data_IF_725134029212
#
_entry.id   IF_725134029212
#
_cell.length_a   1.000
_cell.length_b   1.000
_cell.length_c   1.000
_cell.angle_alpha   90.00
_cell.angle_beta   90.00
_cell.angle_gamma   90.00
#
_symmetry.space_group_name_H-M   'P 1'
#
loop_
_entity.id
_entity.type
_entity.pdbx_description
1 polymer ?
#
# COMPACT_ATOMS: atom_id res chain seq x y z
N UNK A 1 -2.79 18.22 6.41
CA UNK A 1 -1.52 17.66 6.85
C UNK A 1 -0.05 17.35 5.99
N UNK A 2 1.23 18.02 6.11
CA UNK A 2 2.18 17.05 5.10
C UNK A 2 2.05 15.39 5.27
N UNK A 3 2.46 15.10 4.08
CA UNK A 3 2.92 13.17 4.01
C UNK A 3 4.52 13.50 3.14
N UNK A 4 5.41 14.04 3.57
CA UNK A 4 6.40 13.94 2.86
C UNK A 4 7.25 12.52 2.35
N UNK A 5 7.51 12.82 0.99
CA UNK A 5 8.07 11.33 0.42
C UNK A 5 9.51 10.61 1.72
N UNK A 6 9.13 8.71 1.50
CA UNK A 6 9.66 8.38 2.69
C UNK A 6 9.22 7.02 1.67
N UNK A 7 10.53 5.93 2.61
CA UNK A 7 10.82 4.40 2.44
C UNK A 7 9.76 4.05 0.94
N UNK A 8 10.14 4.75 -0.24
CA UNK A 8 10.39 3.99 -1.30
C UNK A 8 11.03 4.03 -2.24
N UNK A 9 12.38 3.35 -1.67
CA UNK A 9 13.98 3.48 -2.25
C UNK A 9 14.35 1.73 -3.11
N UNK A 10 13.37 1.11 -2.44
CA UNK A 10 13.61 -0.18 -2.42
C UNK A 10 12.28 -0.45 -3.67
N UNK A 11 12.09 -1.85 -4.38
CA UNK A 11 10.50 -2.11 -5.28
C UNK A 11 10.02 -2.24 -3.90
N UNK A 12 8.65 -2.08 -4.14
CA UNK A 12 7.00 -2.66 -3.16
C UNK A 12 7.00 -4.07 -3.66
N UNK A 13 6.79 -4.79 -2.82
CA UNK A 13 6.07 -6.09 -3.20
C UNK A 13 4.88 -6.38 -2.44
N UNK A 14 4.83 -7.67 -3.15
CA UNK A 14 3.13 -7.69 -2.43
C UNK A 14 2.71 -7.90 -1.90
N UNK A 15 2.02 -7.41 -1.13
CA UNK A 15 1.13 -7.52 0.42
C UNK A 15 1.50 -6.05 0.65
N UNK A 16 2.51 -5.86 0.58
CA UNK A 16 2.73 -4.14 0.86
C UNK A 16 2.08 -3.13 0.99
N UNK A 17 1.71 -2.79 1.91
CA UNK A 17 0.55 -1.35 2.19
C UNK A 17 1.11 -0.16 2.13
N UNK A 18 0.86 0.70 1.19
CA UNK A 18 1.29 1.79 0.81
C UNK A 18 0.27 3.44 0.75
N UNK A 19 1.00 4.23 0.83
CA UNK A 19 -0.17 5.52 1.30
C UNK A 19 0.62 6.42 -0.25
N UNK A 20 -0.34 7.28 -0.71
CA UNK A 20 0.05 8.20 -1.40
C UNK A 20 0.66 9.19 -0.98
N UNK A 21 1.91 9.64 -1.59
CA UNK A 21 2.84 11.26 -0.25
C UNK A 21 2.62 12.11 -1.11
N UNK A 22 3.23 13.35 -0.67
CA UNK A 22 2.83 14.69 -1.47
C UNK A 22 3.01 15.06 -2.96
N UNK A 23 4.22 14.16 -3.30
CA UNK A 23 4.19 14.31 -4.81
C UNK A 23 2.96 13.85 -6.02
N UNK A 24 2.02 13.10 -5.21
CA UNK A 24 1.07 12.15 -5.41
C UNK A 24 -0.09 12.97 -6.08
N UNK A 25 -0.52 14.10 -6.36
CA UNK A 25 -0.84 15.09 -6.67
C UNK A 25 -2.87 14.98 -6.13
N UNK A 26 -3.73 14.54 -6.76
CA UNK A 26 -5.09 14.31 -6.29
C UNK A 26 -5.18 12.56 -5.89
N UNK A 27 -4.35 11.81 -5.97
CA UNK A 27 -3.73 10.31 -5.08
C UNK A 27 -2.86 10.67 -3.55
N UNK A 28 -2.77 12.12 -3.18
CA UNK A 28 -2.42 12.01 -1.92
C UNK A 28 -3.13 11.71 -0.91
N UNK A 29 -2.39 10.94 -0.07
CA UNK A 29 -3.07 10.21 1.06
C UNK A 29 -3.99 8.90 0.34
N UNK A 30 -4.25 8.54 -0.58
CA UNK A 30 -4.48 7.32 -0.90
C UNK A 30 -3.75 6.00 -0.58
N UNK A 31 -5.05 4.97 0.27
CA UNK A 31 -4.46 3.88 0.37
C UNK A 31 -4.12 2.68 -0.40
N UNK A 32 -2.98 2.03 -0.47
CA UNK A 32 -3.30 0.63 -1.72
C UNK A 32 -2.85 -0.10 -0.73
N UNK A 33 -3.11 -1.58 -1.52
CA UNK A 33 -2.36 -2.99 -1.16
C UNK A 33 -1.65 -3.12 -2.41
N UNK A 34 -0.12 -3.70 -2.45
CA UNK A 34 0.48 -3.60 -3.70
C UNK A 34 0.36 -5.54 -3.87
N UNK A 35 -0.35 -5.48 -5.25
CA UNK A 35 -0.65 -6.85 -5.46
C UNK A 35 0.09 -7.66 -7.00
N UNK A 36 1.20 -6.27 -7.14
CA UNK A 36 2.01 -6.51 -8.28
C UNK A 36 3.27 -5.72 -8.24
N UNK A 37 4.65 -6.35 -8.16
CA UNK A 37 5.71 -6.13 -7.25
C UNK A 37 6.08 -4.51 -8.59
N UNK A 38 6.70 -3.14 -7.96
CA UNK A 38 6.62 -2.20 -9.18
C UNK A 38 7.47 -1.15 -7.74
N UNK A 39 7.92 -0.61 -8.33
CA UNK A 39 8.59 0.79 -7.84
C UNK A 39 7.65 2.13 -8.25
N UNK A 40 7.61 3.12 -7.21
CA UNK A 40 6.83 4.56 -7.48
C UNK A 40 7.34 5.31 -6.55
N UNK A 41 8.08 6.24 -6.64
CA UNK A 41 8.47 7.16 -5.67
C UNK A 41 7.51 8.18 -4.94
N UNK A 42 6.40 8.65 -5.52
CA UNK A 42 4.76 9.18 -5.27
C UNK A 42 4.43 8.22 -4.12
N UNK A 43 4.80 7.46 -3.77
CA UNK A 43 3.93 6.75 -2.96
C UNK A 43 5.06 5.82 -1.39
N UNK A 44 4.44 5.93 -0.02
CA UNK A 44 5.46 5.68 1.01
C UNK A 44 4.72 4.30 1.38
N UNK A 45 6.07 3.14 1.55
CA UNK A 45 5.46 2.10 1.95
C UNK A 45 5.28 1.91 3.82
N UNK A 46 4.20 1.48 4.42
CA UNK A 46 3.17 1.44 6.06
C UNK A 46 3.49 0.79 6.34
N UNK A 47 3.86 -0.82 5.96
CA UNK A 47 3.01 -1.27 6.40
C UNK A 47 3.34 -2.42 5.52
N UNK A 48 2.82 -4.25 5.68
CA UNK A 48 2.83 -5.29 5.17
C UNK A 48 1.92 -5.77 5.72
N UNK A 49 1.05 -6.69 4.76
CA UNK A 49 -0.01 -7.97 5.01
C UNK A 49 1.16 -9.34 5.67
N UNK A 50 0.52 -9.67 6.78
CA UNK A 50 1.13 -11.01 7.12
C UNK A 50 1.12 -12.01 6.22
N UNK A 51 2.65 -12.60 6.28
CA UNK A 51 2.94 -13.36 4.93
C UNK A 51 1.58 -14.91 4.98
N UNK A 52 1.27 -15.00 6.20
CA UNK A 52 -0.04 -16.61 6.07
C UNK A 52 -1.62 -15.63 5.91
N UNK A 53 -1.43 -13.98 5.97
CA UNK A 53 -2.50 -13.81 5.55
C UNK A 53 -2.68 -13.12 3.88
N UNK A 54 -1.42 -12.90 3.43
CA UNK A 54 -1.71 -12.63 2.28
C UNK A 54 -2.40 -13.79 1.16
N UNK A 55 -2.76 -14.95 1.32
CA UNK A 55 -3.92 -15.95 0.83
C UNK A 55 -5.00 -15.03 0.76
N UNK A 56 -5.69 -14.20 1.27
CA UNK A 56 -6.48 -13.38 1.56
C UNK A 56 -6.70 -12.92 0.49
N UNK A 57 -5.68 -11.85 0.09
CA UNK A 57 -5.69 -10.36 -1.06
C UNK A 57 -6.75 -11.40 -2.44
N UNK A 58 -6.80 -12.20 -3.01
CA UNK A 58 -7.27 -12.47 -3.92
C UNK A 58 -8.91 -12.87 -3.63
N UNK A 59 -9.04 -12.84 -2.21
CA UNK A 59 -10.55 -12.59 -2.22
C UNK A 59 -11.23 -11.24 -2.32
N UNK A 60 -10.82 -10.53 -2.02
CA UNK A 60 -10.59 -8.94 -2.47
C UNK A 60 -11.12 -8.49 -3.78
N UNK A 61 -12.42 -8.23 -3.97
CA UNK A 61 -13.18 -8.55 -5.30
C UNK A 61 -13.51 -6.66 -5.41
N UNK A 62 -13.67 -6.28 -6.88
CA UNK A 62 -14.55 -5.05 -6.73
C UNK A 62 -15.61 -5.03 -5.62
N UNK A 63 -16.03 -3.72 -5.20
CA UNK A 63 -16.59 -3.65 -4.16
C UNK A 63 -17.08 -4.06 -2.10
N UNK A 64 -15.71 -5.31 -2.14
CA UNK A 64 -15.48 -5.87 -1.05
C UNK A 64 -15.11 -4.82 -0.06
N UNK A 65 -15.42 -4.99 1.24
CA UNK A 65 -15.15 -4.46 2.27
C UNK A 65 -14.05 -5.53 3.46
N UNK A 66 -13.32 -4.34 3.55
CA UNK A 66 -12.45 -5.23 4.21
C UNK A 66 -11.60 -4.37 5.23
N UNK A 67 -11.37 -4.70 6.64
CA UNK A 67 -10.67 -3.95 7.40
C UNK A 67 -9.16 -4.38 7.57
N UNK A 68 -8.07 -4.16 7.26
CA UNK A 68 -6.60 -3.64 8.53
C UNK A 68 -6.93 -3.61 9.84
N UNK A 69 -5.84 -5.01 10.81
CA UNK A 69 -5.69 -4.30 11.88
C UNK A 69 -3.95 -5.07 12.19
N UNK A 70 -3.63 -4.17 13.28
CA UNK A 70 -2.81 -4.98 13.72
C UNK A 70 -2.77 -6.30 14.00
N UNK A 71 -1.87 -6.94 14.01
CA UNK A 71 -1.08 -8.02 14.49
C UNK A 71 -1.13 -8.08 16.67
#
# INVERSE_FOLDING_TARGET
MANPAHDHQAPFAYGDVVIGNDDFDRYKNELQIVLTAHEDSRKNKVGQIAKEEQILLPFIQPWTKFKLKRK
#
